data_IF_163885035716
#
_entry.id   IF_163885035716
#
_cell.length_a   1.000
_cell.length_b   1.000
_cell.length_c   1.000
_cell.angle_alpha   90.00
_cell.angle_beta   90.00
_cell.angle_gamma   90.00
#
_symmetry.space_group_name_H-M   'P 1'
#
loop_
_entity.id
_entity.type
_entity.pdbx_description
1 polymer ?
#
# COMPACT_ATOMS: atom_id res chain seq x y z
N UNK A 1 8.79 2.91 5.96
CA UNK A 1 9.75 2.65 4.73
C UNK A 1 11.17 2.96 5.10
N UNK A 2 12.17 1.58 5.21
CA UNK A 2 13.30 1.97 5.83
C UNK A 2 14.23 1.24 4.61
N UNK A 3 15.86 1.07 4.47
CA UNK A 3 16.31 1.10 3.47
C UNK A 3 16.62 -0.26 3.10
N UNK A 4 16.59 -1.38 3.80
CA UNK A 4 16.79 -2.28 3.98
C UNK A 4 15.09 -3.19 3.15
N UNK A 5 14.34 -2.66 3.29
CA UNK A 5 13.27 -3.33 2.73
C UNK A 5 13.33 -2.34 0.84
N UNK A 6 13.37 -1.12 0.81
CA UNK A 6 13.88 -0.36 -0.79
C UNK A 6 14.80 -1.56 -1.20
N UNK A 7 16.28 -1.76 -0.99
CA UNK A 7 17.07 -2.81 -1.33
C UNK A 7 16.62 -4.32 -1.73
N UNK A 8 15.05 -4.77 -0.46
CA UNK A 8 14.98 -5.85 -0.60
C UNK A 8 13.50 -5.86 -2.14
N UNK A 9 12.86 -4.88 -2.14
CA UNK A 9 12.18 -4.76 -3.30
C UNK A 9 12.76 -4.39 -4.50
N UNK A 10 13.65 -3.63 -4.57
CA UNK A 10 14.82 -3.31 -6.23
C UNK A 10 15.16 -4.95 -5.99
N UNK A 11 16.19 -5.79 -5.54
CA UNK A 11 16.48 -6.76 -5.67
C UNK A 11 15.15 -8.45 -6.07
N UNK A 12 14.25 -7.80 -5.81
CA UNK A 12 12.75 -8.45 -6.54
C UNK A 12 12.17 -8.48 -7.74
N UNK A 13 12.70 -6.94 -8.41
CA UNK A 13 12.31 -6.63 -9.45
C UNK A 13 13.30 -7.36 -10.43
N UNK A 14 13.00 -7.11 -11.97
CA UNK A 14 13.52 -7.82 -13.32
C UNK A 14 14.46 -7.02 -13.13
N UNK A 15 15.69 -7.10 -13.73
CA UNK A 15 16.83 -6.23 -13.88
C UNK A 15 16.99 -4.71 -14.39
N UNK A 16 15.37 -4.65 -15.85
CA UNK A 16 15.50 -4.05 -15.95
C UNK A 16 14.02 -3.62 -15.52
N UNK A 17 13.60 -2.61 -15.47
CA UNK A 17 12.17 -1.75 -14.89
C UNK A 17 12.27 -0.28 -15.23
N UNK A 18 11.28 0.27 -15.26
CA UNK A 18 10.71 1.81 -14.76
C UNK A 18 10.87 2.26 -13.59
N UNK A 19 11.46 3.53 -13.43
CA UNK A 19 11.42 4.06 -12.38
C UNK A 19 10.12 4.80 -11.96
N UNK A 20 9.23 4.73 -12.91
CA UNK A 20 7.70 4.86 -11.85
C UNK A 20 7.49 3.50 -11.42
N UNK A 21 7.66 2.36 -11.78
CA UNK A 21 7.10 1.25 -11.56
C UNK A 21 7.75 0.93 -10.02
N UNK A 22 9.02 1.01 -9.51
CA UNK A 22 9.75 1.04 -8.56
C UNK A 22 8.50 1.84 -7.47
N UNK A 23 8.51 3.28 -8.04
CA UNK A 23 8.08 4.24 -6.65
C UNK A 23 6.47 3.70 -6.78
N UNK A 24 5.74 3.17 -7.70
CA UNK A 24 4.48 2.91 -7.67
C UNK A 24 4.40 2.04 -6.80
N UNK A 25 5.45 0.58 -6.94
CA UNK A 25 5.45 -0.57 -5.62
C UNK A 25 5.95 -0.31 -4.28
N UNK A 26 6.77 0.89 -4.08
CA UNK A 26 7.27 1.38 -2.72
C UNK A 26 6.04 2.61 -1.69
N UNK A 27 5.39 2.98 -2.77
CA UNK A 27 4.13 3.62 -2.23
C UNK A 27 3.23 2.67 -1.91
N UNK A 28 3.07 1.19 -2.42
CA UNK A 28 2.27 0.23 -2.36
C UNK A 28 2.06 -0.43 -0.92
N UNK A 29 3.37 -1.07 -0.89
CA UNK A 29 4.59 -1.00 0.43
C UNK A 29 3.92 -0.71 1.49
N UNK A 30 4.22 0.98 1.37
CA UNK A 30 4.21 1.69 2.73
C UNK A 30 2.50 1.92 2.77
N UNK A 31 1.68 2.20 2.35
CA UNK A 31 0.28 2.16 2.02
C UNK A 31 0.05 1.07 2.96
N UNK A 32 0.22 -0.35 2.39
CA UNK A 32 0.00 -1.64 3.48
C UNK A 32 0.72 -1.42 4.79
N UNK A 33 2.19 -1.15 4.87
CA UNK A 33 1.90 -1.31 6.35
C UNK A 33 1.59 -0.57 7.21
N UNK A 34 1.19 0.95 6.87
CA UNK A 34 0.13 1.85 7.29
C UNK A 34 -1.22 1.01 7.90
N UNK A 35 -2.03 0.45 6.51
CA UNK A 35 -2.95 -0.20 6.64
C UNK A 35 -2.99 -1.05 8.03
N UNK A 36 -2.10 -1.81 8.04
CA UNK A 36 -1.99 -3.33 8.67
C UNK A 36 -1.58 -1.92 10.57
N UNK A 37 -0.70 -1.07 10.68
CA UNK A 37 -0.68 -0.46 11.93
C UNK A 37 -1.85 0.07 12.34
N UNK A 38 -2.95 0.82 11.73
CA UNK A 38 -4.12 1.09 11.51
C UNK A 38 -4.82 -0.27 11.97
N UNK A 39 -5.06 -1.11 12.11
CA UNK A 39 -5.91 -2.16 12.27
C UNK A 39 -5.16 -2.99 13.28
N UNK A 40 -3.77 -2.78 13.64
CA UNK A 40 -3.30 -2.93 15.04
C UNK A 40 -4.25 -2.06 16.19
N UNK A 41 -4.37 -0.59 15.92
CA UNK A 41 -4.82 0.21 16.35
C UNK A 41 -6.29 0.46 16.69
N UNK A 42 -7.01 -0.65 15.81
CA UNK A 42 -8.28 -0.75 16.05
C UNK A 42 -8.83 0.90 15.06
N UNK A 43 -8.31 1.58 14.18
CA UNK A 43 -8.36 2.29 13.20
C UNK A 43 -9.08 1.99 12.00
N UNK A 44 -10.11 1.52 12.42
CA UNK A 44 -11.13 0.32 11.27
C UNK A 44 -11.98 1.23 10.61
N UNK A 45 -12.54 0.87 9.63
CA UNK A 45 -14.01 1.37 9.22
C UNK A 45 -14.87 0.14 8.83
N UNK A 46 -15.53 -0.09 9.96
CA UNK A 46 -16.41 -0.61 10.30
C UNK A 46 -17.34 -1.37 8.64
N UNK A 47 -17.68 -2.43 8.49
CA UNK A 47 -18.20 -3.12 7.15
C UNK A 47 -19.28 -2.64 6.50
N UNK A 48 -20.34 -1.94 7.75
CA UNK A 48 -21.49 -1.17 6.60
C UNK A 48 -21.07 -0.29 6.41
N UNK A 49 -20.37 0.69 6.86
CA UNK A 49 -19.92 2.31 6.20
C UNK A 49 -18.89 1.82 5.26
N UNK A 50 -18.14 0.84 4.99
CA UNK A 50 -17.65 0.98 3.84
C UNK A 50 -18.21 0.66 2.58
N UNK A 51 -19.39 -0.08 2.97
CA UNK A 51 -20.81 -0.36 1.81
C UNK A 51 -21.08 0.88 1.45
N UNK A 52 -20.99 2.35 2.05
CA UNK A 52 -21.58 3.32 1.55
C UNK A 52 -20.30 4.29 1.24
N UNK A 53 -19.27 4.04 1.56
CA UNK A 53 -17.61 4.63 0.70
C UNK A 53 -18.01 4.25 -0.21
N UNK A 54 -17.46 2.93 -0.65
CA UNK A 54 -17.66 2.51 -2.10
C UNK A 54 -18.49 3.04 -3.11
N UNK A 55 -19.94 3.12 -3.21
CA UNK A 55 -20.62 3.67 -3.44
C UNK A 55 -20.73 4.90 -4.29
N UNK A 56 -19.45 5.51 -3.44
CA UNK A 56 -19.10 6.88 -4.24
C UNK A 56 -18.59 7.04 -4.98
N UNK A 57 -17.04 5.99 -4.99
CA UNK A 57 -16.45 5.52 -6.11
C UNK A 57 -16.45 5.69 -7.12
N UNK A 58 -17.98 4.93 -7.96
CA UNK A 58 -18.53 4.70 -8.86
C UNK A 58 -18.98 6.02 -9.99
N UNK A 59 -19.36 7.12 -9.13
CA UNK A 59 -19.18 8.54 -9.84
C UNK A 59 -18.71 8.38 -11.27
#
# INVERSE_FOLDING_TARGET
MNRDKVIATVNDMPTDFDLDTLVEKLIFIEKVEKGLQQADQGDVIPHGDVKQLVKTWSK
#
